data_IF_447427407102
#
_entry.id   IF_447427407102
#
_cell.length_a   1.000
_cell.length_b   1.000
_cell.length_c   1.000
_cell.angle_alpha   90.00
_cell.angle_beta   90.00
_cell.angle_gamma   90.00
#
_symmetry.space_group_name_H-M   'P 1'
#
loop_
_entity.id
_entity.type
_entity.pdbx_description
1 polymer ?
#
# COMPACT_ATOMS: atom_id res chain seq x y z
N UNK A 1 -35.54 3.45 11.27
CA UNK A 1 -36.56 4.06 10.93
C UNK A 1 -36.54 4.14 8.83
N UNK A 2 -37.48 3.22 8.66
CA UNK A 2 -37.68 3.33 7.41
C UNK A 2 -38.18 5.26 7.13
N UNK A 3 -38.45 4.85 5.57
CA UNK A 3 -39.51 4.80 4.76
C UNK A 3 -38.68 5.26 3.39
N UNK A 4 -38.91 4.92 2.17
CA UNK A 4 -40.13 4.07 1.66
C UNK A 4 -40.17 4.13 0.30
N UNK A 5 -40.49 3.35 -0.49
CA UNK A 5 -40.07 3.29 -2.38
C UNK A 5 -41.29 3.88 -2.73
N UNK A 6 -41.42 3.83 -3.83
CA UNK A 6 -42.24 4.32 -5.38
C UNK A 6 -41.68 4.46 -6.72
N UNK A 7 -42.27 2.94 -7.24
CA UNK A 7 -42.05 3.08 -8.84
C UNK A 7 -42.78 4.30 -10.06
N UNK A 8 -42.80 4.13 -10.87
CA UNK A 8 -42.58 4.24 -12.64
C UNK A 8 -43.92 5.55 -12.46
N UNK A 9 -43.63 6.27 -13.83
CA UNK A 9 -44.73 6.01 -14.73
C UNK A 9 -43.91 5.98 -16.44
N UNK A 10 -45.07 5.11 -17.08
CA UNK A 10 -44.72 4.62 -18.22
C UNK A 10 -45.13 6.00 -19.20
N UNK A 11 -44.71 5.96 -20.69
CA UNK A 11 -45.67 6.30 -21.73
C UNK A 11 -45.18 5.05 -22.71
N UNK A 12 -46.41 4.64 -23.80
CA UNK A 12 -46.92 4.30 -24.38
C UNK A 12 -46.60 3.95 -26.06
N UNK A 13 -46.01 2.62 -26.62
CA UNK A 13 -46.18 2.69 -27.77
C UNK A 13 -46.64 2.91 -29.08
N UNK A 14 -46.82 2.73 -30.46
CA UNK A 14 -47.48 1.52 -31.07
C UNK A 14 -46.55 0.86 -31.97
N UNK A 15 -46.30 -0.51 -32.18
CA UNK A 15 -47.13 -1.34 -32.69
C UNK A 15 -46.29 -1.18 -34.48
N UNK A 16 -46.56 -2.06 -35.59
CA UNK A 16 -46.40 -3.19 -36.13
C UNK A 16 -45.17 -3.71 -36.79
N UNK A 17 -44.70 -5.33 -37.10
CA UNK A 17 -45.80 -6.29 -37.89
C UNK A 17 -44.85 -7.51 -37.69
N UNK A 18 -45.74 -8.36 -38.15
CA UNK A 18 -44.22 -9.84 -38.02
C UNK A 18 -44.54 -10.10 -39.51
N UNK A 19 -43.55 -11.07 -40.41
CA UNK A 19 -44.22 -12.10 -41.01
C UNK A 19 -43.18 -13.34 -40.73
N UNK A 20 -43.77 -14.91 -40.81
CA UNK A 20 -42.92 -15.77 -40.46
C UNK A 20 -41.78 -16.41 -41.24
N UNK A 21 -41.38 -17.38 -41.37
CA UNK A 21 -40.61 -18.43 -41.86
C UNK A 21 -38.98 -17.93 -42.74
N UNK A 22 -38.18 -19.05 -42.60
CA UNK A 22 -37.39 -19.75 -42.91
C UNK A 22 -36.03 -19.68 -42.41
N UNK A 23 -35.74 -20.61 -41.47
CA UNK A 23 -33.79 -21.34 -41.10
C UNK A 23 -33.21 -21.61 -42.46
N UNK A 24 -32.21 -21.34 -42.47
CA UNK A 24 -30.99 -22.04 -43.04
C UNK A 24 -30.30 -21.78 -42.40
N UNK A 25 -29.29 -22.74 -42.28
CA UNK A 25 -27.99 -23.57 -41.46
C UNK A 25 -27.15 -22.96 -40.72
N UNK A 26 -26.90 -22.93 -39.28
CA UNK A 26 -25.81 -23.20 -38.55
C UNK A 26 -24.12 -22.24 -39.49
N UNK A 27 -23.54 -21.52 -39.36
CA UNK A 27 -22.44 -21.23 -39.19
C UNK A 27 -22.01 -21.16 -37.71
N UNK A 28 -21.18 -21.70 -37.33
CA UNK A 28 -20.86 -21.24 -35.97
C UNK A 28 -19.21 -20.55 -36.13
N UNK A 29 -19.72 -18.98 -36.19
CA UNK A 29 -18.13 -18.27 -36.72
C UNK A 29 -17.55 -18.38 -35.22
N UNK A 30 -16.86 -19.21 -34.51
CA UNK A 30 -16.33 -18.95 -33.06
C UNK A 30 -15.39 -17.70 -33.69
N UNK A 31 -15.95 -16.47 -32.98
CA UNK A 31 -15.59 -15.33 -32.32
C UNK A 31 -14.04 -15.35 -31.62
N UNK A 32 -12.80 -15.37 -31.79
CA UNK A 32 -11.48 -15.54 -31.22
C UNK A 32 -12.06 -15.04 -29.96
N UNK A 33 -12.12 -16.25 -28.94
CA UNK A 33 -11.85 -15.13 -27.75
C UNK A 33 -10.56 -14.41 -27.57
N UNK A 34 -10.59 -13.36 -28.07
CA UNK A 34 -9.39 -12.38 -27.47
C UNK A 34 -9.34 -12.45 -26.00
N UNK A 35 -8.42 -13.36 -25.29
CA UNK A 35 -8.36 -12.86 -23.93
C UNK A 35 -8.29 -11.66 -23.93
N UNK A 36 -9.74 -10.74 -22.98
CA UNK A 36 -9.07 -9.45 -22.60
C UNK A 36 -7.93 -9.25 -21.93
N UNK A 37 -7.31 -8.50 -22.02
CA UNK A 37 -6.44 -8.39 -20.33
C UNK A 37 -7.46 -7.98 -19.03
N UNK A 38 -7.09 -9.25 -18.36
CA UNK A 38 -8.24 -9.17 -17.36
C UNK A 38 -7.78 -7.66 -16.37
N UNK A 39 -8.96 -7.06 -15.87
CA UNK A 39 -8.49 -5.67 -15.50
C UNK A 39 -7.52 -5.92 -14.47
N UNK A 40 -6.60 -4.64 -14.24
CA UNK A 40 -5.75 -5.22 -13.17
C UNK A 40 -6.07 -5.34 -11.39
N UNK A 41 -5.68 -6.55 -11.16
CA UNK A 41 -5.80 -6.52 -9.68
C UNK A 41 -5.67 -5.44 -8.87
N UNK A 42 -6.90 -5.46 -7.79
CA UNK A 42 -6.97 -4.41 -6.84
C UNK A 42 -5.14 -4.20 -6.18
N UNK A 43 -4.40 -5.47 -6.07
CA UNK A 43 -3.02 -5.40 -5.67
C UNK A 43 -2.25 -4.53 -6.22
N UNK A 44 -2.35 -5.27 -7.59
CA UNK A 44 -1.92 -4.70 -8.75
C UNK A 44 -1.93 -2.58 -8.96
N UNK A 45 -2.68 -2.58 -8.75
CA UNK A 45 -3.68 -0.98 -8.61
C UNK A 45 -2.60 -0.26 -7.53
N UNK A 46 -2.68 -1.17 -6.63
CA UNK A 46 -1.96 -0.68 -5.15
C UNK A 46 -0.53 -0.59 -5.76
N UNK A 47 0.21 -1.35 -5.94
CA UNK A 47 1.77 -1.30 -6.43
C UNK A 47 1.91 -0.41 -7.63
N UNK A 48 0.78 0.25 -8.22
CA UNK A 48 1.19 1.06 -9.33
C UNK A 48 0.82 2.63 -8.26
N UNK A 49 0.09 2.76 -7.84
CA UNK A 49 -0.28 3.49 -7.00
C UNK A 49 0.67 3.91 -6.19
N UNK A 50 1.62 2.99 -5.48
CA UNK A 50 3.15 3.24 -4.98
C UNK A 50 4.11 3.74 -5.42
N UNK A 51 4.20 3.68 -6.65
CA UNK A 51 5.32 3.77 -7.46
C UNK A 51 5.23 5.20 -8.24
N UNK A 52 3.73 5.33 -8.51
CA UNK A 52 3.28 6.77 -8.81
C UNK A 52 3.64 8.08 -7.62
N UNK A 53 3.50 7.39 -6.34
CA UNK A 53 3.72 8.35 -5.40
C UNK A 53 5.20 8.39 -4.78
N UNK A 54 5.75 7.32 -4.54
CA UNK A 54 7.29 7.36 -4.59
C UNK A 54 7.73 6.36 -5.48
N UNK A 55 8.48 7.04 -6.25
CA UNK A 55 8.88 5.93 -7.99
C UNK A 55 10.12 4.69 -7.44
N UNK A 56 9.87 3.81 -7.12
CA UNK A 56 10.88 2.65 -7.05
C UNK A 56 10.44 1.40 -5.65
N UNK A 57 9.70 2.30 -5.19
CA UNK A 57 8.59 2.14 -4.09
C UNK A 57 8.28 0.64 -3.94
N UNK A 58 7.70 0.31 -4.98
CA UNK A 58 6.95 -1.10 -5.20
C UNK A 58 8.01 -1.91 -5.23
N UNK A 59 8.88 -1.90 -6.20
CA UNK A 59 10.36 -2.73 -6.18
C UNK A 59 10.96 -2.98 -5.10
N UNK A 60 11.35 -1.69 -4.16
CA UNK A 60 11.81 -1.91 -2.80
C UNK A 60 11.27 -2.78 -2.06
N UNK A 61 9.52 -2.72 -1.96
CA UNK A 61 8.70 -3.60 -1.18
C UNK A 61 9.39 -5.00 -1.35
N UNK A 62 9.27 -5.77 -2.64
CA UNK A 62 9.40 -6.99 -3.38
C UNK A 62 10.81 -7.57 -3.01
N UNK A 63 12.02 -6.40 -3.03
CA UNK A 63 13.21 -6.56 -2.44
C UNK A 63 13.45 -6.87 -0.97
N UNK A 64 12.53 -6.33 0.10
CA UNK A 64 12.24 -6.90 1.58
C UNK A 64 11.60 -7.65 1.65
N UNK A 65 10.55 -7.77 0.75
CA UNK A 65 9.90 -9.37 0.98
C UNK A 65 10.56 -10.54 0.15
N UNK A 66 12.04 -10.47 -0.08
CA UNK A 66 12.81 -11.26 -0.91
C UNK A 66 11.90 -11.89 -2.19
N UNK A 67 10.87 -11.38 -2.33
CA UNK A 67 10.60 -11.61 -4.04
C UNK A 67 10.95 -10.51 -5.19
N UNK A 68 10.74 -11.47 -6.12
CA UNK A 68 11.33 -10.74 -7.56
C UNK A 68 10.36 -9.89 -8.47
N UNK A 69 8.93 -10.50 -8.09
CA UNK A 69 8.20 -10.20 -9.10
C UNK A 69 6.52 -9.73 -8.30
N UNK A 70 5.73 -8.83 -8.64
CA UNK A 70 4.61 -9.20 -8.78
C UNK A 70 3.78 -9.99 -8.36
N UNK A 71 3.49 -11.14 -9.37
CA UNK A 71 3.12 -12.28 -10.04
C UNK A 71 3.60 -13.11 -8.52
N UNK A 72 4.61 -13.18 -8.15
CA UNK A 72 5.35 -13.97 -7.08
C UNK A 72 4.78 -13.74 -6.03
N UNK A 73 4.18 -12.37 -5.57
CA UNK A 73 3.89 -11.75 -4.44
C UNK A 73 1.99 -12.24 -4.27
N UNK A 74 1.82 -12.39 -5.52
CA UNK A 74 0.57 -12.40 -5.86
C UNK A 74 -0.34 -13.38 -5.53
N UNK A 75 0.70 -14.82 -5.71
CA UNK A 75 0.64 -16.09 -5.84
C UNK A 75 1.02 -16.62 -4.51
N UNK A 76 1.28 -15.78 -3.77
CA UNK A 76 1.53 -16.42 -2.10
C UNK A 76 0.31 -15.52 -1.77
N UNK A 77 0.33 -14.29 -1.93
CA UNK A 77 -0.95 -13.87 -1.40
C UNK A 77 -2.37 -14.68 -1.85
N UNK A 78 -2.79 -15.18 -2.63
CA UNK A 78 -3.23 -15.96 -3.56
C UNK A 78 -3.21 -17.55 -2.87
N UNK A 79 -2.33 -17.63 -1.55
CA UNK A 79 -2.58 -19.05 -0.92
C UNK A 79 -1.61 -20.73 -1.47
N UNK A 80 -0.46 -20.08 -2.90
CA UNK A 80 -0.03 -20.92 -3.34
C UNK A 80 1.66 -20.63 -2.96
N UNK A 81 2.33 -22.10 -3.21
CA UNK A 81 3.38 -22.16 -2.49
C UNK A 81 4.16 -21.45 -2.45
N UNK A 82 4.52 -20.78 -1.26
CA UNK A 82 5.87 -19.77 -0.57
C UNK A 82 7.04 -20.05 -1.37
N UNK A 83 7.61 -18.84 -2.03
CA UNK A 83 9.02 -19.05 -2.51
C UNK A 83 9.71 -19.44 -0.88
N UNK A 84 11.48 -20.23 -1.81
CA UNK A 84 12.01 -20.41 -1.17
C UNK A 84 12.88 -19.34 -0.30
N UNK A 85 12.80 -18.98 1.00
CA UNK A 85 13.25 -17.88 1.74
C UNK A 85 12.28 -16.83 1.43
N UNK A 86 11.07 -16.33 1.37
CA UNK A 86 10.01 -15.47 2.03
C UNK A 86 9.40 -15.53 3.17
N UNK A 87 9.28 -13.91 3.51
CA UNK A 87 9.34 -13.85 4.82
C UNK A 87 10.51 -13.27 5.35
N UNK A 88 10.41 -13.32 6.89
CA UNK A 88 11.48 -12.39 7.45
C UNK A 88 12.07 -13.94 8.29
N UNK A 89 13.39 -14.06 9.00
CA UNK A 89 13.76 -14.91 9.85
C UNK A 89 13.37 -14.87 11.36
N UNK A 90 13.36 -13.56 11.58
CA UNK A 90 13.16 -13.13 12.96
C UNK A 90 12.53 -11.74 13.04
N UNK A 91 11.97 -11.56 14.26
CA UNK A 91 11.12 -10.42 14.10
C UNK A 91 11.97 -8.38 13.58
N UNK A 92 13.41 -8.91 14.61
CA UNK A 92 14.26 -8.30 13.98
C UNK A 92 14.51 -7.64 12.59
N UNK A 93 14.81 -8.31 11.76
CA UNK A 93 14.99 -8.69 10.07
C UNK A 93 13.75 -8.16 9.61
N UNK A 94 12.12 -7.90 10.40
CA UNK A 94 11.25 -7.78 9.51
C UNK A 94 10.96 -6.44 9.95
N UNK A 95 10.99 -5.87 11.30
CA UNK A 95 11.16 -4.19 11.70
C UNK A 95 12.33 -3.70 10.84
N UNK A 96 13.44 -3.90 10.43
CA UNK A 96 14.14 -3.24 9.81
C UNK A 96 14.04 -3.16 8.42
N UNK A 97 13.47 -3.92 7.63
CA UNK A 97 12.86 -4.57 6.11
C UNK A 97 11.73 -3.51 6.44
N UNK A 98 10.90 -3.83 7.15
CA UNK A 98 9.46 -2.63 6.86
C UNK A 98 10.01 -1.30 7.20
N UNK A 99 11.00 -0.80 7.79
CA UNK A 99 11.25 0.62 7.86
C UNK A 99 11.81 0.66 6.81
N UNK A 100 12.94 0.35 6.61
CA UNK A 100 13.82 0.56 5.30
C UNK A 100 12.79 0.93 3.99
N UNK A 101 11.34 0.33 4.08
CA UNK A 101 10.27 1.19 2.87
C UNK A 101 9.87 2.09 3.27
N UNK A 102 9.88 3.13 4.08
CA UNK A 102 9.39 3.88 4.68
C UNK A 102 10.36 4.58 4.43
N UNK A 103 11.80 4.93 4.26
CA UNK A 103 12.69 5.44 4.06
C UNK A 103 12.78 6.45 2.44
N UNK A 104 11.98 7.32 2.10
CA UNK A 104 12.29 7.71 1.16
C UNK A 104 12.03 9.49 1.24
N UNK A 105 12.45 10.35 0.79
CA UNK A 105 12.34 11.88 0.91
C UNK A 105 10.84 12.57 1.22
N UNK A 106 10.42 13.18 2.35
CA UNK A 106 9.07 13.23 2.37
C UNK A 106 8.45 14.36 1.24
N UNK A 107 9.06 15.45 0.91
CA UNK A 107 9.54 16.58 -0.29
C UNK A 107 9.13 15.89 -1.40
N UNK A 108 10.42 15.18 -1.99
CA UNK A 108 10.80 15.21 -3.22
C UNK A 108 10.48 13.66 -4.09
N UNK A 109 10.08 12.96 -2.70
CA UNK A 109 9.71 11.60 -3.02
C UNK A 109 10.64 10.70 -3.37
N UNK A 110 12.36 10.71 -3.32
CA UNK A 110 13.37 10.69 -4.31
C UNK A 110 13.68 9.29 -2.99
N UNK A 111 13.58 8.16 -3.23
CA UNK A 111 14.14 6.76 -2.27
C UNK A 111 16.19 6.91 -2.07
N UNK A 112 16.53 6.15 -0.84
CA UNK A 112 18.12 6.10 -1.12
C UNK A 112 18.81 5.97 -2.24
N UNK A 113 18.59 4.66 -3.06
CA UNK A 113 18.98 4.51 -4.42
C UNK A 113 18.83 5.69 -5.20
N UNK A 114 18.10 6.73 -5.36
CA UNK A 114 18.08 7.85 -6.23
C UNK A 114 18.69 8.92 -5.62
N UNK A 115 19.64 9.08 -4.86
CA UNK A 115 20.26 9.92 -3.87
C UNK A 115 22.04 10.05 -4.46
N UNK A 116 22.70 10.75 -4.79
CA UNK A 116 23.88 10.97 -5.14
C UNK A 116 24.77 10.14 -4.42
N UNK A 117 26.21 9.94 -4.18
CA UNK A 117 26.69 9.03 -3.60
C UNK A 117 26.62 10.41 -2.24
N UNK A 118 27.06 11.22 -1.74
CA UNK A 118 27.45 12.21 -0.89
C UNK A 118 25.86 12.40 -0.20
N UNK A 119 24.89 11.87 -0.54
CA UNK A 119 23.51 12.11 0.07
C UNK A 119 22.78 11.24 0.97
N UNK A 120 22.83 11.42 1.85
CA UNK A 120 21.99 10.83 2.56
C UNK A 120 20.69 11.20 3.44
N UNK A 121 19.61 9.97 3.42
CA UNK A 121 18.28 11.11 3.94
C UNK A 121 18.46 10.93 5.18
N UNK A 122 18.09 12.36 6.22
CA UNK A 122 18.10 12.58 7.47
C UNK A 122 17.17 12.56 7.83
N UNK A 123 16.61 12.26 9.12
CA UNK A 123 15.28 12.39 9.90
C UNK A 123 15.26 14.17 10.45
N UNK A 124 13.68 14.30 10.29
CA UNK A 124 13.31 15.27 10.93
C UNK A 124 13.86 15.25 12.66
N UNK A 125 14.42 16.44 13.20
CA UNK A 125 15.35 15.69 14.77
C UNK A 125 14.29 16.16 15.46
N UNK A 126 12.82 16.28 15.28
CA UNK A 126 11.89 16.62 16.01
C UNK A 126 10.98 15.23 16.08
N UNK A 127 10.21 15.05 15.27
CA UNK A 127 9.32 14.10 15.13
C UNK A 127 10.09 12.64 15.08
N UNK A 128 11.37 12.63 14.36
CA UNK A 128 12.13 11.51 14.13
C UNK A 128 11.03 10.86 12.57
N UNK A 129 10.23 10.89 12.50
CA UNK A 129 9.47 9.95 11.37
C UNK A 129 8.92 10.33 10.21
N UNK A 130 9.71 11.21 9.29
CA UNK A 130 9.77 11.69 8.48
C UNK A 130 11.20 11.74 8.22
N UNK A 131 11.29 11.98 6.66
CA UNK A 131 12.86 11.62 5.75
C UNK A 131 13.19 12.78 5.17
N UNK A 132 14.38 13.63 5.01
CA UNK A 132 14.83 14.52 3.99
C UNK A 132 16.03 14.23 3.42
N UNK A 133 16.30 14.41 1.92
CA UNK A 133 17.32 14.14 1.29
C UNK A 133 18.33 15.49 1.44
N UNK A 134 17.83 16.66 2.21
CA UNK A 134 18.53 17.95 2.29
C UNK A 134 17.80 18.67 3.41
N UNK A 135 18.12 19.50 3.78
CA UNK A 135 17.28 20.62 4.45
C UNK A 135 16.80 21.55 3.42
N UNK A 136 17.17 21.65 1.99
CA UNK A 136 16.23 22.46 1.19
C UNK A 136 14.94 22.00 0.93
N UNK A 137 14.62 20.47 1.29
CA UNK A 137 13.17 19.80 0.96
C UNK A 137 13.17 19.32 2.50
N UNK A 138 13.39 19.71 3.61
CA UNK A 138 13.03 19.87 4.72
C UNK A 138 12.04 21.63 4.87
N UNK A 139 12.66 22.53 4.56
CA UNK A 139 12.31 24.09 4.65
C UNK A 139 11.08 23.66 4.04
N UNK A 140 11.06 23.41 2.42
CA UNK A 140 10.08 23.61 1.68
C UNK A 140 8.78 22.42 1.98
N UNK A 141 8.96 21.56 2.78
CA UNK A 141 7.92 20.47 3.52
C UNK A 141 7.37 21.36 4.91
N UNK A 142 8.01 22.49 5.19
CA UNK A 142 7.98 22.63 6.62
C UNK A 142 6.83 23.06 6.43
N UNK A 143 5.94 24.27 6.04
CA UNK A 143 4.46 24.55 6.58
C UNK A 143 3.34 23.58 6.66
N UNK A 144 3.16 22.18 5.82
CA UNK A 144 2.70 21.21 6.25
C UNK A 144 3.04 20.18 7.20
N UNK A 145 4.65 19.40 7.44
CA UNK A 145 4.93 18.71 8.40
C UNK A 145 4.75 19.18 9.33
N UNK A 146 4.79 20.80 9.88
CA UNK A 146 4.68 21.36 11.20
C UNK A 146 3.88 21.34 11.94
N UNK A 147 1.97 20.84 11.00
CA UNK A 147 1.07 20.82 11.69
C UNK A 147 1.01 19.53 12.15
N UNK A 148 1.40 18.88 11.71
CA UNK A 148 1.66 16.75 11.78
C UNK A 148 2.98 16.56 13.01
N UNK A 149 4.07 17.34 13.29
CA UNK A 149 5.21 17.15 13.76
C UNK A 149 5.19 16.57 14.56
N UNK A 150 4.19 16.99 15.60
CA UNK A 150 3.81 16.56 17.18
C UNK A 150 3.37 15.31 17.29
N UNK A 151 2.46 14.87 16.12
CA UNK A 151 1.58 13.87 16.17
C UNK A 151 2.65 12.65 15.37
N UNK A 152 3.20 13.03 15.00
CA UNK A 152 4.41 12.02 14.17
C UNK A 152 5.21 11.69 15.18
N UNK A 153 5.99 12.54 16.39
CA UNK A 153 6.50 12.03 16.87
C UNK A 153 6.41 11.01 17.82
N UNK A 154 4.92 10.73 18.78
CA UNK A 154 4.04 9.98 18.93
C UNK A 154 3.84 9.02 18.24
N UNK A 155 3.41 8.87 17.12
CA UNK A 155 4.00 7.32 16.08
C UNK A 155 4.79 7.07 16.20
N UNK A 156 5.82 8.00 16.44
CA UNK A 156 7.30 6.62 16.22
C UNK A 156 7.82 6.27 17.75
N UNK A 157 7.59 6.92 18.52
CA UNK A 157 7.39 6.83 20.00
C UNK A 157 6.66 5.27 20.37
N UNK A 158 5.42 5.02 19.60
CA UNK A 158 4.11 4.14 20.01
C UNK A 158 5.22 2.81 19.00
N UNK A 159 5.78 3.35 17.69
CA UNK A 159 6.27 2.26 17.16
C UNK A 159 7.88 1.56 18.00
N UNK A 160 8.48 1.89 18.71
CA UNK A 160 8.97 1.90 19.62
C UNK A 160 9.24 0.79 20.73
N UNK A 161 7.65 1.36 21.22
CA UNK A 161 7.46 0.56 22.41
C UNK A 161 6.71 -0.93 21.88
N UNK A 162 5.99 -0.47 21.00
CA UNK A 162 5.55 -1.91 20.60
C UNK A 162 6.53 -2.80 20.20
N UNK A 163 7.95 -2.48 19.34
CA UNK A 163 8.81 -3.16 18.91
C UNK A 163 9.72 -3.54 20.07
N UNK A 164 9.90 -2.37 21.63
CA UNK A 164 10.35 -3.11 22.68
C UNK A 164 9.37 -4.56 23.44
N UNK A 165 7.72 -4.17 23.43
CA UNK A 165 7.53 -5.12 24.25
C UNK A 165 7.15 -6.42 23.66
N UNK A 166 6.87 -6.38 22.28
CA UNK A 166 7.80 -8.03 21.04
C UNK A 166 9.16 -8.55 21.27
N UNK A 167 10.02 -7.84 21.88
CA UNK A 167 11.32 -8.23 22.02
C UNK A 167 11.11 -8.41 23.18
N UNK A 168 10.64 -8.13 24.67
CA UNK A 168 10.56 -8.42 25.71
C UNK A 168 12.22 -7.73 26.30
N UNK A 169 12.22 -6.61 25.87
CA UNK A 169 13.05 -5.58 26.28
C UNK A 169 13.00 -4.68 27.51
N UNK A 170 11.39 -4.56 27.15
CA UNK A 170 10.98 -4.02 28.13
C UNK A 170 10.02 -4.94 28.68
N UNK A 171 10.32 -5.11 30.29
CA UNK A 171 9.75 -6.19 31.21
C UNK A 171 9.49 -4.83 32.07
N UNK A 172 8.17 -4.55 31.95
CA UNK A 172 7.35 -3.79 32.99
C UNK A 172 7.46 -4.70 34.37
N UNK A 173 8.04 -4.08 35.36
CA UNK A 173 7.99 -4.79 36.72
C UNK A 173 6.29 -4.75 37.18
N UNK A 174 5.62 -6.08 37.80
CA UNK A 174 4.24 -5.76 38.17
C UNK A 174 4.25 -5.19 39.67
N UNK A 175 4.83 -4.18 39.59
CA UNK A 175 4.99 -3.68 41.08
C UNK A 175 3.79 -2.18 41.42
N UNK A 176 3.04 -2.12 42.55
CA UNK A 176 2.42 -1.48 42.87
C UNK A 176 2.98 0.12 42.83
N UNK A 177 2.36 0.83 41.77
CA UNK A 177 2.46 2.56 41.94
C UNK A 177 2.47 2.97 42.68
N UNK A 178 3.47 3.37 44.18
CA UNK A 178 2.81 4.32 45.25
C UNK A 178 3.36 5.77 44.53
N UNK A 179 1.95 6.51 44.34
CA UNK A 179 1.92 7.97 44.08
C UNK A 179 2.52 8.36 45.44
N UNK A 180 3.73 8.67 45.52
CA UNK A 180 4.20 9.37 46.85
C UNK A 180 3.47 11.22 46.78
N UNK A 181 2.62 11.23 47.78
CA UNK A 181 1.73 12.69 47.24
C UNK A 181 2.24 13.80 48.41
#
# INVERSE_FOLDING_TARGET
>A
MAPRSRQRRHKKSPSSVTPVVVTPPTVVTSVPLTLSKSDPSIDALGFFSLDNNVPGLSQLILQKLNMKSYEEYKLVLDGGASVSGFGFRCPQEMFQKMEDTFRFCAHCRALPSGLSDSKVLRQCKRCRNVYYCGPECQRSDWPEHRKVCQELHLVAVDRLMEWLLVTEHLNFPSGTWHSSA
#
